data_IF_248769010671
#
_entry.id   IF_248769010671
#
_cell.length_a   1.000
_cell.length_b   1.000
_cell.length_c   1.000
_cell.angle_alpha   90.00
_cell.angle_beta   90.00
_cell.angle_gamma   90.00
#
_symmetry.space_group_name_H-M   'P 1'
#
loop_
_entity.id
_entity.type
_entity.pdbx_description
1 polymer ?
#
# COMPACT_ATOMS: atom_id res chain seq x y z
N UNK A 1 -26.87 -8.96 20.45
CA UNK A 1 -26.37 -7.88 19.08
C UNK A 1 -25.51 -7.28 19.03
N UNK A 2 -24.35 -8.80 19.25
CA UNK A 2 -23.07 -8.35 20.17
C UNK A 2 -21.86 -8.82 18.78
N UNK A 3 -21.58 -10.08 18.48
CA UNK A 3 -21.15 -11.32 18.62
C UNK A 3 -20.75 -11.36 17.01
N UNK A 4 -21.46 -10.82 16.24
CA UNK A 4 -21.24 -10.45 14.36
C UNK A 4 -19.98 -9.97 14.37
N UNK A 5 -19.52 -8.85 14.53
CA UNK A 5 -18.43 -7.47 14.00
C UNK A 5 -17.07 -8.40 14.46
N UNK A 6 -16.91 -9.80 15.12
CA UNK A 6 -15.70 -9.74 15.50
C UNK A 6 -15.06 -10.70 13.97
N UNK A 7 -15.82 -11.16 13.68
CA UNK A 7 -15.47 -12.42 12.18
C UNK A 7 -15.39 -11.01 10.90
N UNK A 8 -15.44 -10.01 10.96
CA UNK A 8 -15.40 -8.95 9.97
C UNK A 8 -14.30 -8.53 10.04
N UNK A 9 -13.01 -8.03 11.16
CA UNK A 9 -12.01 -7.57 11.82
C UNK A 9 -10.64 -8.24 11.42
N UNK A 10 -9.98 -7.95 10.47
CA UNK A 10 -8.85 -8.58 10.23
C UNK A 10 -7.88 -7.79 10.80
N UNK A 11 -6.73 -8.03 11.52
CA UNK A 11 -5.66 -7.21 11.96
C UNK A 11 -4.43 -7.89 11.16
N UNK A 12 -3.08 -6.79 10.98
CA UNK A 12 -2.46 -6.62 9.78
C UNK A 12 -1.32 -6.38 11.02
N UNK A 13 -0.42 -7.39 11.21
CA UNK A 13 1.16 -6.91 11.80
C UNK A 13 2.50 -6.78 10.58
N UNK A 14 2.72 -5.67 10.74
CA UNK A 14 3.55 -5.02 10.13
C UNK A 14 4.56 -5.45 9.74
N UNK A 15 5.84 -5.94 8.97
CA UNK A 15 7.17 -6.05 8.97
C UNK A 15 7.82 -4.42 9.48
N UNK A 16 8.78 -4.77 10.68
CA UNK A 16 9.30 -3.55 10.77
C UNK A 16 10.47 -3.22 10.28
N UNK A 17 10.62 -1.65 10.06
CA UNK A 17 11.70 -1.31 9.11
C UNK A 17 12.11 -1.47 7.61
N UNK A 18 10.75 -1.99 7.22
CA UNK A 18 10.54 -1.46 5.92
C UNK A 18 10.96 -0.19 5.63
N UNK A 19 11.49 -0.04 4.58
CA UNK A 19 12.17 1.70 4.20
C UNK A 19 11.27 1.91 2.89
N UNK A 20 11.00 2.95 2.58
CA UNK A 20 10.59 3.30 0.84
C UNK A 20 11.73 3.83 0.47
N UNK A 21 11.96 3.97 -0.90
CA UNK A 21 12.79 4.20 -1.50
C UNK A 21 13.65 5.52 -1.84
N UNK A 22 12.88 6.37 -0.83
CA UNK A 22 13.92 7.79 -0.45
C UNK A 22 13.96 7.35 1.08
N UNK A 23 14.20 6.55 1.99
CA UNK A 23 14.82 6.07 3.20
C UNK A 23 13.32 6.20 4.79
N UNK A 24 12.62 6.66 4.07
CA UNK A 24 11.49 6.70 5.26
C UNK A 24 11.19 5.43 5.68
N UNK A 25 10.54 5.17 6.84
CA UNK A 25 10.52 3.54 7.26
C UNK A 25 8.54 4.00 6.77
N UNK A 26 8.18 2.93 6.31
CA UNK A 26 7.44 2.47 6.03
C UNK A 26 6.39 2.36 7.19
N UNK A 27 4.41 2.76 7.48
CA UNK A 27 4.33 2.77 8.94
C UNK A 27 3.03 2.20 8.36
N UNK A 28 2.02 2.02 9.32
CA UNK A 28 0.35 1.89 9.40
C UNK A 28 -0.66 2.82 8.97
N UNK A 29 0.39 3.90 9.05
CA UNK A 29 -0.58 4.93 8.61
C UNK A 29 -0.62 5.52 7.31
N UNK A 30 0.88 4.86 6.43
CA UNK A 30 0.84 4.27 4.78
C UNK A 30 0.15 3.87 4.22
N UNK A 31 -0.47 2.78 5.14
CA UNK A 31 -1.09 1.57 4.53
C UNK A 31 -2.77 2.19 4.76
N UNK A 32 -2.85 2.35 5.58
CA UNK A 32 -4.61 3.47 6.14
C UNK A 32 -4.89 4.53 4.96
N UNK A 33 -3.48 5.45 4.50
CA UNK A 33 -3.34 6.13 2.97
C UNK A 33 -3.90 5.69 1.89
N UNK A 34 -3.48 4.86 1.79
CA UNK A 34 -3.36 4.23 0.28
C UNK A 34 -4.39 3.59 0.25
N UNK A 35 -4.94 2.58 1.20
CA UNK A 35 -6.19 1.97 1.06
C UNK A 35 -7.38 2.67 1.07
N UNK A 36 -7.64 4.11 1.87
CA UNK A 36 -8.41 4.52 1.93
C UNK A 36 -8.27 6.00 0.67
N UNK A 37 -7.54 6.19 0.00
CA UNK A 37 -7.70 7.15 -1.16
C UNK A 37 -8.46 6.10 -2.13
N UNK A 38 -7.95 4.78 -2.31
CA UNK A 38 -8.79 4.14 -2.94
C UNK A 38 -10.13 4.06 -3.02
N UNK A 39 -10.32 3.86 -1.69
CA UNK A 39 -11.39 3.99 -1.41
C UNK A 39 -12.71 5.33 -1.70
N UNK A 40 -11.89 6.16 -1.61
CA UNK A 40 -12.43 7.84 -2.23
C UNK A 40 -12.49 7.98 -3.50
N UNK A 41 -11.37 7.05 -4.32
CA UNK A 41 -11.52 7.61 -5.81
C UNK A 41 -12.46 6.40 -6.16
N UNK A 42 -13.39 5.23 -5.26
CA UNK A 42 -13.79 4.82 -5.53
C UNK A 42 -14.09 3.91 -7.48
N UNK A 43 -15.36 3.87 -7.97
CA UNK A 43 -14.97 3.17 -9.19
C UNK A 43 -14.53 4.48 -10.35
N UNK A 44 -13.95 5.57 -10.04
CA UNK A 44 -13.58 6.46 -10.49
C UNK A 44 -11.75 6.19 -11.11
N UNK A 45 -11.22 5.16 -10.10
CA UNK A 45 -10.49 4.03 -10.37
C UNK A 45 -10.64 3.07 -10.73
N UNK A 46 -10.08 2.27 -11.96
CA UNK A 46 -10.29 1.11 -12.92
C UNK A 46 -10.35 -0.04 -11.67
N UNK A 47 -9.57 -0.06 -10.79
CA UNK A 47 -9.65 -1.21 -9.29
C UNK A 47 -10.18 -0.93 -8.25
N UNK A 48 -10.77 0.95 -8.34
CA UNK A 48 -11.38 0.64 -6.13
C UNK A 48 -12.63 -0.06 -5.82
N UNK A 49 -12.92 -0.75 -6.52
CA UNK A 49 -13.65 -2.40 -6.72
C UNK A 49 -13.30 -2.67 -5.45
N UNK A 50 -11.99 -3.46 -5.76
CA UNK A 50 -11.16 -3.73 -4.74
C UNK A 50 -11.55 -3.78 -3.12
N UNK A 51 -11.52 -1.99 -3.43
CA UNK A 51 -11.92 -1.17 -1.46
C UNK A 51 -13.10 -1.73 -1.39
N UNK A 52 -14.24 -2.02 -2.03
CA UNK A 52 -15.71 -1.28 -1.85
C UNK A 52 -16.19 -2.68 -0.58
N UNK A 53 -15.47 -3.46 -0.18
CA UNK A 53 -15.99 -4.42 0.91
C UNK A 53 -15.35 -3.90 2.18
N UNK A 54 -14.29 -2.92 1.98
CA UNK A 54 -13.60 -2.15 3.67
C UNK A 54 -14.92 -1.23 4.20
N UNK A 55 -14.95 -1.43 5.00
CA UNK A 55 -16.01 -0.63 6.22
C UNK A 55 -15.29 0.23 7.23
N UNK A 56 -14.07 -0.08 7.61
CA UNK A 56 -13.39 1.25 8.31
C UNK A 56 -12.10 0.17 8.32
N UNK A 57 -11.07 1.45 8.72
CA UNK A 57 -9.45 0.61 8.49
C UNK A 57 -9.18 1.83 9.68
N UNK A 58 -8.14 1.64 10.67
CA UNK A 58 -8.04 1.35 12.13
C UNK A 58 -6.37 1.17 12.24
N UNK A 59 -5.77 2.35 12.48
CA UNK A 59 -3.87 2.20 13.06
C UNK A 59 -4.39 2.37 14.32
N UNK A 60 -3.77 0.81 14.50
CA UNK A 60 -3.74 0.73 16.16
C UNK A 60 -2.46 1.22 17.15
N UNK A 61 -1.49 1.05 16.01
CA UNK A 61 -0.15 2.09 16.69
C UNK A 61 1.26 1.83 15.19
N UNK A 62 1.81 2.07 15.39
CA UNK A 62 2.92 2.40 14.08
C UNK A 62 2.89 1.36 13.39
N UNK A 63 3.20 -0.08 13.64
CA UNK A 63 2.87 -1.54 12.85
C UNK A 63 1.76 -2.32 13.20
N UNK A 64 0.84 -1.92 13.49
CA UNK A 64 -0.49 -2.32 13.53
C UNK A 64 -1.70 -1.88 12.80
N UNK A 65 -2.39 -2.58 12.32
CA UNK A 65 -3.54 -1.42 11.69
C UNK A 65 -4.83 -3.09 11.66
N UNK A 66 -6.04 -2.60 12.10
CA UNK A 66 -7.51 -3.12 11.94
C UNK A 66 -7.95 -2.94 10.24
N UNK A 67 -8.20 -3.76 9.94
CA UNK A 67 -9.08 -3.28 8.59
C UNK A 67 -10.70 -4.28 8.93
N UNK A 68 -11.66 -3.44 8.78
CA UNK A 68 -13.30 -3.80 9.32
C UNK A 68 -13.58 -4.06 7.69
N UNK A 69 -14.28 -5.22 7.41
CA UNK A 69 -15.50 -5.55 6.34
C UNK A 69 -16.96 -5.29 6.46
N UNK A 70 -17.34 -4.62 5.29
CA UNK A 70 -18.87 -4.58 5.24
C UNK A 70 -19.60 -5.89 5.68
N UNK A 71 -18.95 -7.03 5.08
CA UNK A 71 -19.80 -8.08 5.10
C UNK A 71 -18.08 -9.35 4.63
N UNK A 72 -18.34 -10.89 4.70
CA UNK A 72 -17.26 -11.73 5.00
C UNK A 72 -17.15 -11.76 3.64
N UNK A 73 -15.61 -11.42 3.35
CA UNK A 73 -15.06 -11.61 1.49
C UNK A 73 -13.90 -12.85 1.73
N UNK A 74 -13.85 -13.98 1.37
CA UNK A 74 -12.60 -14.76 0.99
C UNK A 74 -11.70 -14.64 0.53
N UNK A 75 -12.02 -13.61 -1.16
CA UNK A 75 -10.96 -12.82 -1.72
C UNK A 75 -10.18 -11.71 -1.30
N UNK A 76 -10.46 -11.60 0.20
CA UNK A 76 -10.10 -9.97 0.73
C UNK A 76 -8.67 -10.14 0.71
N UNK A 77 -7.90 -11.15 1.06
CA UNK A 77 -6.36 -11.48 1.17
C UNK A 77 -5.82 -11.22 -0.20
N UNK A 78 -6.42 -11.94 -1.50
CA UNK A 78 -6.26 -12.07 -3.14
C UNK A 78 -5.96 -10.25 -3.33
N UNK A 79 -7.12 -9.63 -2.88
CA UNK A 79 -7.69 -8.37 -3.74
C UNK A 79 -6.52 -7.82 -2.61
N UNK A 80 -6.05 -7.32 -1.65
CA UNK A 80 -4.37 -6.98 -0.98
C UNK A 80 -3.34 -7.10 -1.57
N UNK A 81 -3.08 -8.65 -2.65
CA UNK A 81 -2.06 -8.63 -2.83
C UNK A 81 -1.54 -8.22 -4.27
N UNK A 82 -3.08 -7.75 -5.08
CA UNK A 82 -3.07 -6.99 -6.36
C UNK A 82 -2.49 -5.89 -6.52
N UNK A 83 -1.59 -5.48 -7.33
CA UNK A 83 -0.53 -4.42 -7.61
C UNK A 83 -1.22 -2.87 -7.06
N UNK A 84 -2.52 -2.48 -7.51
CA UNK A 84 -2.97 -1.67 -7.46
C UNK A 84 -3.28 -1.15 -6.33
N UNK A 85 -2.82 -2.26 -5.37
CA UNK A 85 -3.15 -1.97 -3.82
C UNK A 85 -1.99 -1.62 -2.91
N UNK A 86 -1.27 -1.61 -3.79
CA UNK A 86 0.42 -1.18 -3.19
C UNK A 86 0.78 -0.08 -2.19
N UNK A 87 1.38 -0.13 -1.19
CA UNK A 87 1.20 0.88 -0.23
C UNK A 87 2.41 1.98 -0.55
N UNK A 88 1.68 3.16 -1.02
CA UNK A 88 2.75 4.65 -1.06
C UNK A 88 3.02 5.52 0.34
N UNK A 89 3.49 6.19 0.28
CA UNK A 89 4.08 6.77 1.04
C UNK A 89 3.35 8.27 1.01
N UNK A 90 2.43 8.53 2.43
CA UNK A 90 1.28 9.70 2.20
C UNK A 90 1.58 10.92 2.45
N UNK A 91 3.01 11.25 2.88
CA UNK A 91 3.39 12.48 2.27
C UNK A 91 3.72 12.72 0.93
N UNK A 92 4.09 12.21 0.42
CA UNK A 92 4.24 12.93 -0.76
C UNK A 92 3.23 12.23 -2.22
N UNK A 93 2.24 11.42 -1.51
CA UNK A 93 1.30 11.59 -2.25
C UNK A 93 0.10 12.71 -1.84
N UNK A 94 0.48 13.05 -0.76
CA UNK A 94 -0.53 14.51 -0.10
C UNK A 94 0.12 15.73 -0.93
N UNK A 95 1.31 15.73 -1.33
CA UNK A 95 1.96 17.01 -1.97
C UNK A 95 2.04 16.91 -3.17
N UNK A 96 2.24 15.40 -4.04
CA UNK A 96 1.95 15.48 -5.29
C UNK A 96 1.43 14.16 -5.44
N UNK A 97 0.08 14.02 -6.07
CA UNK A 97 -0.31 12.55 -6.40
C UNK A 97 -0.08 12.31 -8.17
N UNK A 98 0.51 13.29 -8.80
CA UNK A 98 1.20 13.14 -10.07
C UNK A 98 2.36 12.88 -10.12
N UNK A 99 3.28 12.79 -9.29
CA UNK A 99 4.24 12.05 -9.24
C UNK A 99 4.44 10.54 -9.29
N UNK A 100 3.36 9.91 -8.76
CA UNK A 100 3.44 8.30 -9.10
C UNK A 100 3.13 8.20 -10.46
N UNK A 101 2.91 8.86 -11.61
CA UNK A 101 2.90 8.45 -12.50
C UNK A 101 3.78 8.63 -13.56
N UNK A 102 4.56 9.33 -13.18
CA UNK A 102 6.25 9.58 -13.30
C UNK A 102 7.63 9.26 -12.44
N UNK A 103 7.60 9.00 -11.75
CA UNK A 103 8.79 8.82 -10.54
C UNK A 103 8.07 8.07 -9.84
N UNK A 104 7.34 6.63 -9.09
CA UNK A 104 6.77 5.99 -8.27
C UNK A 104 7.89 6.00 -7.05
N UNK A 105 7.45 5.63 -5.89
CA UNK A 105 8.21 5.62 -4.91
C UNK A 105 7.64 4.71 -3.92
N UNK A 106 8.26 3.12 -3.70
CA UNK A 106 7.74 2.07 -3.02
C UNK A 106 8.54 1.91 -2.21
N UNK A 107 8.12 0.29 -1.44
CA UNK A 107 9.00 -0.30 -0.71
C UNK A 107 9.52 -1.75 -1.42
N UNK A 108 9.62 -2.03 -2.77
CA UNK A 108 10.16 -3.14 -3.75
C UNK A 108 11.44 -2.65 -3.78
N UNK A 109 11.88 -4.03 -4.28
CA UNK A 109 13.30 -4.32 -4.63
C UNK A 109 13.98 -3.41 -5.31
N UNK A 110 13.31 -2.58 -6.62
CA UNK A 110 13.76 -1.78 -7.40
C UNK A 110 13.16 -0.25 -7.21
N UNK A 111 13.80 0.91 -7.56
CA UNK A 111 13.73 2.11 -7.89
C UNK A 111 13.88 2.62 -8.71
N UNK A 112 12.88 3.64 -8.66
CA UNK A 112 13.22 4.60 -10.29
C UNK A 112 14.50 5.11 -10.26
N UNK A 113 15.22 4.97 -11.60
CA UNK A 113 16.24 6.01 -11.62
C UNK A 113 16.09 6.98 -12.28
N UNK A 114 15.27 6.70 -13.77
CA UNK A 114 14.55 7.71 -15.20
C UNK A 114 13.58 7.10 -15.34
N UNK A 115 13.00 8.06 -16.10
CA UNK A 115 11.76 6.86 -16.74
C UNK A 115 11.19 8.33 -17.47
N UNK A 116 11.67 8.57 -18.99
CA UNK A 116 10.77 9.34 -19.77
C UNK A 116 10.38 8.49 -20.72
N UNK A 117 10.20 9.19 -22.15
CA UNK A 117 9.73 8.32 -23.31
C UNK A 117 9.83 7.02 -24.01
N UNK A 118 11.51 7.49 -23.83
CA UNK A 118 12.59 6.15 -24.32
C UNK A 118 12.92 5.01 -23.28
N UNK A 119 13.07 5.50 -22.28
CA UNK A 119 13.89 3.94 -21.17
C UNK A 119 12.71 4.46 -20.11
N UNK A 120 13.10 3.48 -19.51
CA UNK A 120 12.10 3.26 -17.89
C UNK A 120 13.46 2.35 -17.38
N UNK A 121 14.09 2.81 -16.52
CA UNK A 121 15.55 2.75 -15.73
C UNK A 121 14.90 2.38 -14.26
N UNK A 122 15.46 0.96 -14.12
CA UNK A 122 15.56 0.79 -12.59
C UNK A 122 16.64 0.51 -11.59
N UNK A 123 16.91 0.93 -10.55
CA UNK A 123 18.03 0.86 -9.76
C UNK A 123 17.70 -0.21 -8.94
N UNK A 124 18.68 -1.20 -8.19
CA UNK A 124 18.35 -2.10 -7.43
C UNK A 124 18.22 -1.02 -6.05
N UNK A 125 17.38 -1.40 -5.31
CA UNK A 125 17.20 -0.95 -3.46
C UNK A 125 17.76 -1.81 -2.70
N UNK A 126 19.43 -1.16 -2.28
CA UNK A 126 20.22 -1.71 -1.36
C UNK A 126 19.53 -1.97 -0.15
N UNK A 127 18.49 -0.86 0.53
CA UNK A 127 17.71 -1.22 1.86
C UNK A 127 16.56 -1.82 1.62
N UNK A 128 16.22 -2.62 0.41
CA UNK A 128 15.06 -3.81 0.60
C UNK A 128 14.57 -4.70 1.53
N UNK A 129 13.92 -4.78 2.47
CA UNK A 129 13.48 -5.77 3.40
C UNK A 129 14.04 -7.23 3.35
N UNK A 130 14.12 -7.15 2.13
CA UNK A 130 13.75 -8.72 1.32
C UNK A 130 15.49 -9.19 1.07
N UNK A 131 15.76 -10.08 0.18
CA UNK A 131 16.98 -10.06 -0.08
C UNK A 131 17.03 -9.03 -1.20
N UNK A 132 18.32 -8.35 -1.27
CA UNK A 132 18.50 -7.52 -2.27
C UNK A 132 18.68 -7.81 -3.91
N UNK A 133 18.56 -6.80 -4.78
CA UNK A 133 18.41 -7.98 -6.23
C UNK A 133 19.81 -8.13 -6.21
N UNK A 134 19.80 -9.37 -7.30
CA UNK A 134 20.83 -9.47 -8.11
C UNK A 134 21.40 -9.15 -9.28
N UNK A 135 20.25 -8.39 -9.69
CA UNK A 135 20.72 -7.34 -10.71
C UNK A 135 20.80 -5.67 -10.50
N UNK A 136 21.66 -4.77 -10.83
CA UNK A 136 21.95 -3.62 -10.45
C UNK A 136 20.84 -2.23 -11.31
#
# INVERSE_FOLDING_TARGET
MGEKRRWLALHFYLRKGVLFHHGREMTANDVSYSLSRLMELGFSACQGWMTECIENIRVLNRSAIAIELKQPNELFLQQLAHPSLAILPEEICRENEGIFGRMPIGTGPFRLERNDDYICKLRAFDSYFGVRPHLD
#
